data_IF_631363381229
#
_entry.id   IF_631363381229
#
_cell.length_a   1.000
_cell.length_b   1.000
_cell.length_c   1.000
_cell.angle_alpha   90.00
_cell.angle_beta   90.00
_cell.angle_gamma   90.00
#
_symmetry.space_group_name_H-M   'P 1'
#
loop_
_entity.id
_entity.type
_entity.pdbx_description
1 polymer ?
#
# COMPACT_ATOMS: atom_id res chain seq x y z
N UNK A 1 31.37 50.24 26.10
CA UNK A 1 30.74 50.27 24.73
C UNK A 1 29.99 49.65 23.93
N UNK A 2 28.30 50.51 23.97
CA UNK A 2 27.18 49.76 23.28
C UNK A 2 26.72 48.39 23.77
N UNK A 3 25.74 48.60 24.91
CA UNK A 3 23.91 49.40 24.58
C UNK A 3 23.08 47.77 24.91
N UNK A 4 22.29 48.42 25.83
CA UNK A 4 21.26 48.70 25.91
C UNK A 4 20.20 48.66 25.01
N UNK A 5 19.44 47.99 25.52
CA UNK A 5 17.87 48.61 24.87
C UNK A 5 16.73 47.53 24.87
N UNK A 6 15.98 47.51 25.46
CA UNK A 6 14.26 46.77 25.29
C UNK A 6 13.85 45.62 26.19
N UNK A 7 14.51 45.73 27.47
CA UNK A 7 14.29 45.08 28.81
C UNK A 7 12.92 45.79 29.92
N UNK A 8 12.51 47.04 29.26
CA UNK A 8 11.51 47.56 30.31
C UNK A 8 10.62 48.94 29.14
N UNK A 9 9.21 47.85 29.42
CA UNK A 9 8.21 48.85 28.30
C UNK A 9 7.29 48.11 28.95
N UNK A 10 7.08 48.40 29.95
CA UNK A 10 5.89 47.75 31.19
C UNK A 10 4.21 48.88 30.73
N UNK A 11 3.41 47.76 30.91
CA UNK A 11 2.26 48.47 30.71
C UNK A 11 2.31 49.80 30.89
N UNK A 12 1.19 50.72 30.34
CA UNK A 12 -0.02 51.47 30.44
C UNK A 12 -0.39 52.09 29.30
N UNK A 13 -1.66 51.31 28.08
CA UNK A 13 -2.76 52.17 28.08
C UNK A 13 -3.81 51.37 27.86
N UNK A 14 -4.78 51.19 28.94
CA UNK A 14 -5.75 51.21 28.88
C UNK A 14 -7.28 52.10 28.55
N UNK A 15 -7.67 51.18 27.79
CA UNK A 15 -9.70 52.13 27.96
C UNK A 15 -9.65 53.22 26.69
N UNK A 16 -11.08 52.07 26.35
CA UNK A 16 -11.71 52.42 25.13
C UNK A 16 -11.55 53.51 24.05
N UNK A 17 -11.69 53.15 22.48
CA UNK A 17 -13.41 52.75 22.32
C UNK A 17 -13.58 51.98 20.77
N UNK A 18 -13.65 51.26 19.97
CA UNK A 18 -15.05 51.40 19.29
C UNK A 18 -15.34 50.41 18.39
N UNK A 19 -16.45 49.79 19.00
CA UNK A 19 -17.41 48.74 18.20
C UNK A 19 -17.35 48.76 16.45
N UNK A 20 -16.68 47.67 16.05
CA UNK A 20 -16.95 47.07 14.97
C UNK A 20 -17.13 45.81 14.57
N UNK A 21 -18.56 45.44 14.95
CA UNK A 21 -18.80 43.87 13.45
C UNK A 21 -17.97 42.73 13.64
N UNK A 22 -19.14 41.73 14.51
CA UNK A 22 -18.74 40.35 13.94
C UNK A 22 -18.65 40.02 12.90
N UNK A 23 -17.71 40.10 11.91
CA UNK A 23 -17.87 39.07 10.83
C UNK A 23 -17.85 38.17 10.78
N UNK A 24 -19.00 37.34 10.65
CA UNK A 24 -18.97 36.26 10.23
C UNK A 24 -18.47 35.55 9.29
N UNK A 25 -16.96 35.26 9.22
CA UNK A 25 -16.68 34.41 8.31
C UNK A 25 -17.24 33.55 7.88
N UNK A 26 -17.41 33.59 6.79
CA UNK A 26 -17.80 32.53 5.56
C UNK A 26 -17.06 31.45 5.00
N UNK A 27 -16.69 30.34 6.09
CA UNK A 27 -15.78 29.35 5.87
C UNK A 27 -16.42 28.60 4.89
N UNK A 28 -16.13 28.80 3.42
CA UNK A 28 -16.69 28.13 2.05
C UNK A 28 -15.57 27.12 2.73
N UNK A 29 -16.85 26.40 2.99
CA UNK A 29 -16.42 24.61 3.48
C UNK A 29 -16.60 24.19 1.88
N UNK A 30 -15.00 24.22 1.52
CA UNK A 30 -14.43 23.68 0.66
C UNK A 30 -15.17 21.55 0.68
N UNK A 31 -15.65 21.44 -0.25
CA UNK A 31 -16.53 20.58 -0.08
C UNK A 31 -15.59 19.83 -0.55
N UNK A 32 -14.56 18.98 0.10
CA UNK A 32 -13.49 18.17 -0.40
C UNK A 32 -14.00 17.08 0.43
N UNK A 33 -15.07 16.71 1.09
CA UNK A 33 -15.67 15.61 1.98
C UNK A 33 -16.56 15.22 0.95
N UNK A 34 -16.88 14.43 -0.03
CA UNK A 34 -17.56 13.39 -0.81
C UNK A 34 -18.04 12.65 0.75
N UNK A 35 -19.28 12.61 0.80
CA UNK A 35 -20.20 11.32 1.66
C UNK A 35 -19.90 9.96 0.95
N UNK A 36 -18.77 9.38 1.47
CA UNK A 36 -18.78 8.10 1.39
C UNK A 36 -19.90 7.32 1.61
N UNK A 37 -21.24 7.84 2.31
CA UNK A 37 -22.05 7.17 2.73
C UNK A 37 -23.11 7.17 1.49
N UNK A 38 -23.90 6.91 0.94
CA UNK A 38 -25.00 6.98 0.35
C UNK A 38 -25.98 6.72 1.08
N UNK A 39 -26.69 7.44 1.57
CA UNK A 39 -27.92 8.28 2.39
C UNK A 39 -29.10 7.31 1.99
N UNK A 40 -28.91 5.85 1.38
CA UNK A 40 -29.59 5.22 1.17
C UNK A 40 -30.45 3.98 2.13
N UNK A 41 -30.03 4.37 3.23
CA UNK A 41 -30.61 3.65 4.58
C UNK A 41 -32.23 4.46 4.74
N UNK A 42 -33.04 3.40 4.90
CA UNK A 42 -34.28 3.89 5.45
C UNK A 42 -34.35 4.17 6.49
N UNK A 43 -33.92 3.72 7.98
CA UNK A 43 -33.84 4.32 9.04
C UNK A 43 -32.12 4.77 9.47
N UNK A 44 -31.69 5.88 9.01
CA UNK A 44 -30.12 5.99 9.41
C UNK A 44 -29.02 5.52 9.11
N UNK A 45 -28.96 4.72 10.13
CA UNK A 45 -27.74 3.55 10.05
C UNK A 45 -28.46 2.35 10.67
N UNK A 46 -29.57 1.99 10.86
CA UNK A 46 -30.05 0.86 11.25
C UNK A 46 -30.54 0.18 10.21
N UNK A 47 -30.42 -1.11 10.40
CA UNK A 47 -31.04 -1.95 9.01
C UNK A 47 -32.49 -1.85 9.23
N UNK A 48 -33.31 -1.90 7.70
CA UNK A 48 -34.34 -1.63 7.53
C UNK A 48 -34.74 -3.03 7.52
N UNK A 49 -36.30 -3.74 7.16
CA UNK A 49 -36.60 -4.67 6.56
C UNK A 49 -36.63 -3.43 4.70
N UNK A 50 -36.07 -4.98 4.01
CA UNK A 50 -36.63 -4.41 2.45
C UNK A 50 -36.87 -5.76 1.83
N UNK A 51 -37.63 -5.62 0.72
CA UNK A 51 -37.81 -6.80 -0.36
C UNK A 51 -36.33 -7.31 -1.28
N UNK A 52 -36.41 -8.28 -1.22
CA UNK A 52 -35.38 -8.66 -2.24
C UNK A 52 -34.95 -8.22 -3.33
N UNK A 53 -33.68 -7.41 -4.18
CA UNK A 53 -33.83 -7.27 -5.18
C UNK A 53 -33.69 -8.42 -5.98
N UNK A 54 -34.74 -7.72 -7.51
CA UNK A 54 -35.19 -8.80 -8.66
C UNK A 54 -33.88 -9.51 -8.86
N UNK A 55 -32.91 -8.46 -9.42
CA UNK A 55 -31.93 -9.10 -9.10
C UNK A 55 -30.61 -9.43 -8.15
N UNK A 56 -30.70 -10.86 -7.57
CA UNK A 56 -30.14 -10.95 -6.82
C UNK A 56 -28.46 -11.25 -6.57
N UNK A 57 -27.83 -10.42 -6.11
CA UNK A 57 -26.31 -10.87 -6.11
C UNK A 57 -26.13 -12.24 -5.77
N UNK A 58 -25.08 -12.87 -6.14
CA UNK A 58 -24.51 -14.19 -5.98
C UNK A 58 -23.36 -14.22 -5.74
N UNK A 59 -22.84 -15.43 -4.67
CA UNK A 59 -21.72 -15.84 -4.08
C UNK A 59 -20.73 -16.82 -4.99
N UNK A 60 -19.84 -16.37 -5.03
CA UNK A 60 -19.20 -17.13 -6.22
C UNK A 60 -18.77 -18.51 -4.99
N UNK A 61 -19.12 -19.46 -5.82
CA UNK A 61 -18.34 -20.68 -4.91
C UNK A 61 -16.62 -20.75 -5.12
N UNK A 62 -16.09 -20.74 -3.59
CA UNK A 62 -14.33 -20.50 -3.93
C UNK A 62 -13.47 -21.47 -4.07
N UNK A 63 -14.10 -22.34 -5.20
CA UNK A 63 -13.06 -23.46 -4.74
C UNK A 63 -12.01 -23.44 -5.74
N UNK A 64 -11.88 -22.64 -6.78
CA UNK A 64 -11.05 -22.41 -7.85
C UNK A 64 -10.35 -20.85 -7.88
N UNK A 65 -9.56 -20.50 -8.58
CA UNK A 65 -9.46 -19.37 -8.62
C UNK A 65 -9.99 -17.96 -9.23
N UNK A 66 -10.52 -16.87 -9.51
CA UNK A 66 -11.43 -16.43 -10.18
C UNK A 66 -10.84 -16.29 -11.55
N UNK A 67 -11.49 -15.78 -12.36
CA UNK A 67 -10.98 -15.62 -14.09
C UNK A 67 -10.13 -14.33 -13.89
N UNK A 68 -10.17 -13.75 -13.04
CA UNK A 68 -9.81 -12.06 -13.31
C UNK A 68 -8.09 -12.48 -12.64
N UNK A 69 -7.96 -13.27 -11.33
CA UNK A 69 -6.63 -13.73 -11.05
C UNK A 69 -5.81 -14.66 -11.88
N UNK A 70 -6.54 -15.68 -12.29
CA UNK A 70 -6.37 -16.73 -13.61
C UNK A 70 -5.30 -16.09 -14.51
N UNK A 71 -6.41 -14.51 -15.29
CA UNK A 71 -5.86 -13.65 -16.20
C UNK A 71 -4.78 -13.06 -15.93
N UNK A 72 -5.08 -12.47 -14.40
CA UNK A 72 -3.77 -11.63 -14.03
C UNK A 72 -2.60 -12.29 -13.89
N UNK A 73 -2.21 -13.82 -13.33
CA UNK A 73 -1.29 -14.47 -13.50
C UNK A 73 -0.53 -14.64 -14.82
N UNK A 74 -1.33 -15.04 -15.62
CA UNK A 74 -0.69 -15.33 -16.76
C UNK A 74 0.13 -13.82 -17.31
N UNK A 75 -0.25 -12.57 -17.26
CA UNK A 75 0.31 -11.49 -17.80
C UNK A 75 1.41 -10.93 -16.53
N UNK A 76 0.87 -11.15 -15.26
CA UNK A 76 2.10 -10.85 -14.27
C UNK A 76 3.47 -11.65 -14.45
N UNK A 77 3.48 -12.80 -14.94
CA UNK A 77 4.58 -13.99 -15.49
C UNK A 77 5.53 -13.15 -16.71
N UNK A 78 5.00 -12.42 -17.05
CA UNK A 78 5.84 -12.22 -17.93
C UNK A 78 7.08 -11.10 -17.06
N UNK A 79 6.45 -10.21 -15.69
CA UNK A 79 7.24 -9.73 -15.04
C UNK A 79 7.79 -10.53 -13.85
N UNK A 80 7.56 -11.73 -13.77
CA UNK A 80 8.33 -12.78 -12.88
C UNK A 80 9.11 -13.37 -13.62
N UNK A 81 9.25 -14.01 -14.88
CA UNK A 81 10.70 -14.68 -15.70
C UNK A 81 11.55 -13.83 -15.53
N UNK A 82 11.74 -12.57 -15.70
CA UNK A 82 12.98 -11.87 -16.01
C UNK A 82 13.70 -11.47 -14.76
N UNK A 83 12.51 -10.94 -13.34
CA UNK A 83 13.15 -10.78 -11.99
C UNK A 83 13.47 -12.13 -11.30
N UNK A 84 13.33 -13.17 -11.71
CA UNK A 84 13.80 -14.30 -10.99
C UNK A 84 14.92 -14.91 -11.72
N UNK A 85 15.11 -15.01 -13.03
CA UNK A 85 16.21 -15.19 -13.53
C UNK A 85 17.49 -14.29 -13.34
N UNK A 86 17.36 -12.65 -13.19
CA UNK A 86 17.87 -12.23 -12.68
C UNK A 86 18.40 -12.30 -11.41
N UNK A 87 17.50 -12.15 -10.74
CA UNK A 87 17.86 -13.01 -8.92
C UNK A 87 18.67 -13.88 -8.84
N UNK A 88 18.56 -15.26 -9.27
CA UNK A 88 18.86 -16.31 -9.52
C UNK A 88 20.43 -16.43 -10.03
N UNK A 89 20.76 -15.53 -11.23
CA UNK A 89 21.81 -15.35 -11.85
C UNK A 89 23.13 -14.74 -10.75
N UNK A 90 22.43 -13.49 -9.90
CA UNK A 90 22.79 -13.23 -9.02
C UNK A 90 23.09 -13.48 -7.74
N UNK A 91 22.39 -14.49 -7.31
CA UNK A 91 22.59 -15.34 -6.02
C UNK A 91 23.73 -16.24 -6.51
N UNK A 92 23.87 -16.66 -7.29
CA UNK A 92 25.55 -17.67 -7.76
C UNK A 92 25.26 -18.89 -7.18
N UNK A 93 24.12 -19.16 -7.26
CA UNK A 93 23.56 -20.62 -5.96
C UNK A 93 24.64 -21.90 -7.05
N UNK A 94 25.76 -21.87 -7.26
CA UNK A 94 26.33 -22.40 -7.56
C UNK A 94 26.70 -23.38 -9.32
N UNK A 95 26.44 -25.02 -8.98
CA UNK A 95 26.29 -25.82 -10.38
C UNK A 95 24.67 -25.50 -11.23
N UNK A 96 24.33 -24.77 -11.21
CA UNK A 96 22.84 -24.35 -11.38
C UNK A 96 23.01 -23.81 -12.73
N UNK A 97 22.93 -24.17 -13.88
CA UNK A 97 22.50 -23.09 -15.24
C UNK A 97 21.03 -22.19 -14.88
N UNK A 98 21.18 -21.34 -14.10
CA UNK A 98 19.38 -20.74 -14.03
C UNK A 98 19.21 -20.05 -15.40
N UNK A 99 19.73 -19.62 -16.61
CA UNK A 99 19.25 -19.37 -18.17
C UNK A 99 18.73 -20.51 -18.58
N UNK A 100 19.27 -21.55 -18.52
CA UNK A 100 18.96 -22.79 -19.47
C UNK A 100 17.42 -23.43 -18.31
N UNK A 101 17.61 -23.50 -16.58
CA UNK A 101 16.25 -23.62 -15.76
C UNK A 101 15.16 -23.08 -16.25
N UNK A 102 15.54 -21.56 -16.39
CA UNK A 102 14.07 -20.18 -16.74
C UNK A 102 13.88 -20.73 -18.36
N UNK A 103 14.75 -20.98 -18.77
CA UNK A 103 14.17 -21.12 -20.27
C UNK A 103 13.22 -22.17 -20.63
N UNK A 104 13.90 -23.40 -19.71
CA UNK A 104 13.41 -25.47 -19.84
C UNK A 104 11.63 -24.76 -19.21
N UNK A 105 11.63 -24.06 -18.56
CA UNK A 105 10.24 -23.54 -17.79
C UNK A 105 9.25 -23.18 -18.22
N UNK A 106 9.80 -21.72 -19.27
CA UNK A 106 9.32 -21.54 -20.06
C UNK A 106 8.50 -22.25 -21.39
N UNK A 107 9.86 -22.93 -21.98
CA UNK A 107 9.82 -23.67 -23.12
C UNK A 107 8.77 -24.98 -23.28
N UNK A 108 8.50 -25.54 -22.06
CA UNK A 108 8.21 -26.91 -21.80
C UNK A 108 6.31 -26.38 -21.35
N UNK A 109 6.15 -25.20 -21.19
CA UNK A 109 4.82 -24.81 -20.67
C UNK A 109 4.58 -25.32 -19.28
N UNK A 110 5.79 -24.92 -18.68
CA UNK A 110 6.23 -25.32 -17.13
C UNK A 110 5.54 -24.21 -16.30
N UNK A 111 5.26 -24.69 -14.88
CA UNK A 111 4.32 -23.55 -14.05
C UNK A 111 5.46 -22.76 -14.01
N UNK A 112 5.33 -21.36 -14.24
CA UNK A 112 6.81 -20.54 -13.23
C UNK A 112 6.73 -20.44 -11.65
N UNK A 113 8.05 -20.62 -11.25
CA UNK A 113 7.88 -21.02 -9.75
C UNK A 113 6.70 -19.43 -8.90
N UNK A 114 6.17 -20.19 -8.22
CA UNK A 114 5.72 -18.97 -7.52
C UNK A 114 5.77 -18.47 -5.71
N UNK A 115 6.32 -17.47 -5.76
CA UNK A 115 7.12 -16.42 -4.48
C UNK A 115 5.33 -16.12 -3.61
N UNK A 116 5.00 -16.34 -2.68
CA UNK A 116 4.74 -15.57 -1.68
C UNK A 116 5.31 -15.23 -0.58
N UNK A 117 4.95 -13.85 -0.08
CA UNK A 117 5.06 -12.93 0.95
C UNK A 117 3.64 -13.02 2.07
N UNK A 118 4.07 -13.50 3.48
CA UNK A 118 2.88 -12.97 4.36
C UNK A 118 3.85 -12.22 5.57
N UNK A 119 2.71 -11.37 5.78
CA UNK A 119 2.96 -10.29 6.70
C UNK A 119 1.98 -10.37 8.05
N UNK A 120 3.07 -10.71 9.14
CA UNK A 120 2.42 -11.01 10.24
C UNK A 120 1.24 -9.38 11.17
N UNK A 121 0.51 -9.45 11.60
CA UNK A 121 0.23 -8.61 12.61
C UNK A 121 0.56 -7.93 13.77
N UNK A 122 0.53 -6.65 14.00
CA UNK A 122 1.51 -6.31 15.26
C UNK A 122 1.58 -4.77 15.11
N UNK A 123 0.48 -4.24 14.62
CA UNK A 123 0.11 -2.65 14.58
C UNK A 123 1.59 -2.04 13.86
N UNK A 124 2.01 -0.99 14.65
CA UNK A 124 3.34 -0.50 14.09
C UNK A 124 4.21 -1.08 13.80
N UNK A 125 4.20 -1.90 14.66
CA UNK A 125 5.67 -2.65 14.79
C UNK A 125 5.90 -3.65 13.71
N UNK A 126 4.70 -3.87 13.27
CA UNK A 126 4.54 -4.97 11.90
C UNK A 126 4.61 -4.13 10.72
N UNK A 127 4.16 -2.95 10.52
CA UNK A 127 3.90 -1.90 9.53
C UNK A 127 5.47 -1.70 9.29
N UNK A 128 6.74 -1.20 10.43
CA UNK A 128 7.99 -0.81 10.36
C UNK A 128 8.98 -1.68 9.76
N UNK A 129 8.78 -2.89 10.38
CA UNK A 129 9.14 -4.28 10.69
C UNK A 129 9.39 -5.04 9.08
N UNK A 130 8.12 -5.20 8.73
CA UNK A 130 7.77 -5.55 7.45
C UNK A 130 7.84 -4.93 6.12
N UNK A 131 7.88 -3.56 6.69
CA UNK A 131 7.97 -2.34 5.58
C UNK A 131 9.50 -2.36 4.97
N UNK A 132 10.22 -2.85 6.18
CA UNK A 132 11.87 -2.82 5.81
C UNK A 132 12.09 -3.82 5.18
N UNK A 133 11.89 -5.28 5.88
CA UNK A 133 11.91 -6.58 4.68
C UNK A 133 10.99 -6.08 3.05
N UNK A 134 10.66 -5.75 2.78
CA UNK A 134 9.79 -5.75 1.39
C UNK A 134 10.90 -4.58 0.63
N UNK A 135 11.36 -3.46 1.64
CA UNK A 135 12.54 -2.67 0.92
C UNK A 135 13.68 -3.60 0.63
N UNK A 136 14.16 -4.46 1.67
CA UNK A 136 15.49 -5.27 1.04
C UNK A 136 15.05 -6.21 -0.10
N UNK A 137 13.99 -6.79 -0.48
CA UNK A 137 13.47 -7.36 -1.47
C UNK A 137 13.55 -6.59 -3.06
N UNK A 138 12.86 -5.41 -2.66
CA UNK A 138 12.68 -4.10 -3.72
C UNK A 138 13.81 -3.90 -4.35
N UNK A 139 14.29 -4.48 -5.91
CA UNK A 139 15.13 -4.13 -6.56
C UNK A 139 15.49 -2.21 -6.54
N UNK A 140 14.49 -1.44 -6.56
CA UNK A 140 14.44 -0.23 -6.66
C UNK A 140 15.20 0.95 -5.49
N UNK A 141 15.43 -0.30 -4.63
CA UNK A 141 16.04 0.31 -3.32
C UNK A 141 17.32 0.41 -3.38
N UNK A 142 18.22 1.41 -3.02
CA UNK A 142 19.70 1.76 -2.66
C UNK A 142 20.61 0.87 -2.38
N UNK A 143 21.23 0.29 -3.19
CA UNK A 143 22.10 -1.32 -2.93
C UNK A 143 21.54 -2.51 -3.07
N UNK A 144 20.50 -2.32 -2.80
CA UNK A 144 19.42 -4.01 -2.65
C UNK A 144 20.08 -5.12 -3.81
N UNK A 145 20.81 -4.31 -4.80
CA UNK A 145 21.23 -5.34 -5.75
C UNK A 145 22.74 -5.96 -5.92
N UNK A 146 23.40 -5.76 -4.56
CA UNK A 146 24.58 -5.68 -4.60
C UNK A 146 24.84 -6.94 -4.09
N UNK A 147 26.22 -7.73 -4.24
CA UNK A 147 26.49 -9.13 -4.49
C UNK A 147 25.99 -9.45 -2.90
N UNK A 148 25.34 -10.46 -3.16
CA UNK A 148 24.82 -10.99 -1.44
C UNK A 148 23.52 -10.39 -0.77
N UNK A 149 23.06 -9.64 -1.53
CA UNK A 149 21.79 -9.02 -1.20
C UNK A 149 20.42 -9.89 -1.81
N UNK A 150 19.22 -8.69 -1.26
CA UNK A 150 17.99 -9.71 -1.76
C UNK A 150 16.61 -9.13 -2.70
N UNK A 151 17.55 -7.69 -3.66
CA UNK A 151 17.01 -6.88 -4.25
C UNK A 151 16.32 -7.94 -5.70
N UNK A 152 15.36 -7.57 -5.79
CA UNK A 152 14.73 -8.55 -6.84
C UNK A 152 13.65 -9.36 -7.00
N UNK A 153 13.89 -9.99 -5.47
CA UNK A 153 12.76 -10.93 -4.96
C UNK A 153 11.14 -10.18 -5.06
N UNK A 154 11.11 -9.45 -4.65
CA UNK A 154 10.08 -8.41 -4.94
C UNK A 154 9.51 -8.25 -6.09
N UNK A 155 10.04 -8.28 -7.07
CA UNK A 155 9.61 -8.16 -8.35
C UNK A 155 9.08 -9.51 -8.59
N UNK A 156 9.38 -10.77 -8.18
CA UNK A 156 9.88 -12.29 -8.94
C UNK A 156 8.46 -12.68 -7.83
N UNK A 157 7.73 -11.65 -6.60
CA UNK A 157 6.59 -12.25 -5.90
C UNK A 157 5.18 -12.03 -6.95
N UNK A 158 4.82 -13.29 -6.68
CA UNK A 158 3.63 -13.99 -7.15
C UNK A 158 2.20 -13.13 -5.81
N UNK A 159 2.00 -13.79 -4.59
CA UNK A 159 1.49 -13.06 -3.90
C UNK A 159 1.84 -12.33 -2.81
N UNK A 160 1.12 -11.31 -2.29
CA UNK A 160 2.09 -10.65 -1.41
C UNK A 160 0.52 -10.50 -0.14
N UNK A 161 0.35 -11.25 1.53
CA UNK A 161 -0.81 -11.25 2.01
C UNK A 161 0.03 -10.65 3.76
N UNK A 162 -1.09 -9.52 4.06
CA UNK A 162 -0.97 -9.05 5.18
C UNK A 162 -1.94 -9.41 6.05
N UNK A 163 -2.07 -9.00 7.39
CA UNK A 163 -2.83 -8.99 8.33
C UNK A 163 -2.47 -7.56 9.74
N UNK A 164 -3.40 -7.17 9.77
CA UNK A 164 -3.79 -6.28 11.03
C UNK A 164 -2.61 -5.13 10.62
N UNK A 165 -1.50 -4.97 11.60
CA UNK A 165 -0.26 -4.61 10.96
C UNK A 165 0.26 -4.10 9.62
N UNK A 166 0.10 -5.81 9.45
CA UNK A 166 1.16 -5.92 8.23
C UNK A 166 -0.21 -5.63 6.58
N UNK A 167 -1.34 -5.12 6.29
CA UNK A 167 -1.96 -4.48 6.06
C UNK A 167 -2.12 -3.31 5.29
#
# INVERSE_FOLDING_TARGET
MVAYDRMIQLALLLALSTVTQYGVVKVEVLSLLESRAVLNALDRYAPGRVSCPETRPVIRQGMILSTNETTWLELHNNNIIPALEDFLTRANIGDIDTEAYMNGIVSDGGVVPRIGIAISGGSYRAMINDAGAIAVFDNRTTSSIDKGHLGGILQAVTYLSGLSGGS
#
